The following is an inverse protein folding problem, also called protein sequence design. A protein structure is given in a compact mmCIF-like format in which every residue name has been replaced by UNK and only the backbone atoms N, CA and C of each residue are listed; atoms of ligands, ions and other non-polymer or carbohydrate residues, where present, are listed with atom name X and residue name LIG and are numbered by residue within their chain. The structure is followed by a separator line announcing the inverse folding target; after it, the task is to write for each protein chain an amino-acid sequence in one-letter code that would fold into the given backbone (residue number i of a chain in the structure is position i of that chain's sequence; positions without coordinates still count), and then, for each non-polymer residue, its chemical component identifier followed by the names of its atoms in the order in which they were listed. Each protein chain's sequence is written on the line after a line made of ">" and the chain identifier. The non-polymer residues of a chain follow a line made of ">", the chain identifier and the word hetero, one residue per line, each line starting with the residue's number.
data_IF_272308867546
#
_entry.id   IF_272308867546
#
_cell.length_a   1.000
_cell.length_b   1.000
_cell.length_c   1.000
_cell.angle_alpha   90.00
_cell.angle_beta   90.00
_cell.angle_gamma   90.00
#
_symmetry.space_group_name_H-M   'P 1'
#
loop_
_entity.id
_entity.type
_entity.pdbx_description
1 polymer ?
#
# COMPACT_ATOMS: atom_id res chain seq x y z
N UNK A 1 1.74 -1.54 18.16
CA UNK A 1 3.27 -2.06 18.15
C UNK A 1 4.13 -0.82 19.19
N UNK A 2 4.05 0.61 18.43
CA UNK A 2 4.55 1.71 19.14
C UNK A 2 4.16 2.13 20.21
N UNK A 3 3.17 1.98 21.00
CA UNK A 3 3.01 1.94 22.74
C UNK A 3 3.74 1.31 23.03
N UNK A 4 3.74 -0.30 22.54
CA UNK A 4 3.92 -1.65 23.07
C UNK A 4 5.66 -1.14 23.29
N UNK A 5 6.65 -0.93 22.18
CA UNK A 5 8.08 -0.23 22.12
C UNK A 5 8.30 0.86 23.31
N UNK A 6 6.99 1.75 23.57
CA UNK A 6 7.73 2.88 23.83
C UNK A 6 7.08 2.03 25.51
N UNK A 7 6.53 1.28 25.88
CA UNK A 7 6.25 0.70 27.62
C UNK A 7 7.75 0.15 27.32
N UNK A 8 8.03 -0.94 26.58
CA UNK A 8 9.81 -1.71 26.76
C UNK A 8 10.75 -0.79 27.15
N UNK A 9 11.05 0.35 26.50
CA UNK A 9 11.67 1.35 26.24
C UNK A 9 11.81 1.80 27.80
N UNK A 10 10.94 2.98 28.07
CA UNK A 10 10.61 2.90 29.53
C UNK A 10 11.17 2.09 30.62
N UNK A 11 10.75 0.79 30.34
CA UNK A 11 11.23 -0.21 31.39
C UNK A 11 12.46 -0.31 31.40
N UNK A 12 12.76 -0.52 30.30
CA UNK A 12 14.74 -0.62 30.04
C UNK A 12 15.53 0.16 30.40
N UNK A 13 14.62 1.59 29.97
CA UNK A 13 15.38 2.79 30.84
C UNK A 13 15.72 2.49 32.27
N UNK A 14 14.27 2.27 32.48
CA UNK A 14 14.49 2.43 34.39
C UNK A 14 15.16 1.64 34.86
N UNK A 15 15.39 0.12 34.44
CA UNK A 15 15.98 -0.80 35.04
C UNK A 15 17.43 -0.90 34.75
N UNK A 16 18.08 0.12 33.74
CA UNK A 16 19.13 -0.02 33.40
C UNK A 16 19.97 1.05 33.36
N UNK A 17 19.88 2.13 34.14
CA UNK A 17 20.38 3.32 34.01
C UNK A 17 20.10 4.25 35.04
N UNK A 18 18.97 3.88 35.79
CA UNK A 18 18.48 5.06 37.03
C UNK A 18 18.27 4.09 38.29
N UNK A 19 19.05 4.88 39.01
CA UNK A 19 18.19 3.78 40.83
C UNK A 19 17.12 4.34 41.25
N UNK A 20 16.30 5.39 40.62
CA UNK A 20 14.95 5.11 40.69
C UNK A 20 14.51 4.14 40.81
N UNK A 21 14.75 2.89 39.61
CA UNK A 21 14.44 2.12 39.02
C UNK A 21 12.68 2.03 38.21
N UNK A 22 11.79 1.76 38.76
CA UNK A 22 10.55 1.33 38.29
C UNK A 22 9.34 2.28 38.98
N UNK A 23 9.85 3.74 39.50
CA UNK A 23 9.07 4.23 40.55
C UNK A 23 8.33 5.34 39.95
N UNK A 24 7.15 5.86 40.76
CA UNK A 24 6.29 7.25 39.79
C UNK A 24 7.38 8.57 39.87
N UNK A 25 8.31 8.50 40.81
CA UNK A 25 9.50 9.49 40.54
C UNK A 25 10.16 9.31 39.60
N UNK A 26 10.55 8.14 38.67
CA UNK A 26 11.24 7.82 36.77
C UNK A 26 10.30 9.07 36.27
N UNK A 27 8.96 8.65 36.54
CA UNK A 27 8.59 8.68 35.41
C UNK A 27 8.03 10.17 35.45
N UNK A 28 8.05 11.24 36.54
CA UNK A 28 7.92 12.89 36.41
C UNK A 28 8.84 13.12 36.27
N UNK A 29 10.01 12.70 36.61
CA UNK A 29 11.67 13.61 36.25
C UNK A 29 12.48 13.02 35.43
N UNK A 30 12.21 11.92 34.91
CA UNK A 30 13.59 11.50 33.65
C UNK A 30 13.00 11.69 32.22
N UNK A 31 11.73 10.98 31.92
CA UNK A 31 11.28 11.29 30.18
C UNK A 31 11.02 12.74 30.22
N UNK A 32 11.84 13.31 29.33
CA UNK A 32 11.17 14.66 28.64
C UNK A 32 10.06 14.22 27.84
N UNK A 33 9.10 15.35 27.50
CA UNK A 33 7.62 15.92 26.94
C UNK A 33 8.55 14.84 25.35
N UNK A 34 9.66 15.83 24.84
CA UNK A 34 9.84 15.01 23.32
C UNK A 34 9.72 13.31 23.31
N UNK A 35 9.98 12.51 24.28
CA UNK A 35 9.97 11.32 24.66
C UNK A 35 9.17 10.43 23.99
N UNK A 36 7.82 11.10 24.66
CA UNK A 36 6.80 10.31 24.39
C UNK A 36 5.86 10.28 23.25
N UNK A 37 6.71 11.58 21.97
CA UNK A 37 6.56 12.28 20.90
C UNK A 37 7.04 10.74 19.53
N UNK A 38 7.93 9.82 19.99
CA UNK A 38 8.87 9.08 19.33
C UNK A 38 7.64 8.22 18.83
N UNK A 39 6.83 7.50 19.30
CA UNK A 39 5.66 6.44 18.65
C UNK A 39 5.18 7.36 17.37
N UNK A 40 4.95 8.88 17.58
CA UNK A 40 4.75 9.43 16.52
C UNK A 40 5.18 9.33 15.30
N UNK A 41 6.88 9.66 15.46
CA UNK A 41 7.84 9.83 14.80
C UNK A 41 8.04 8.65 14.14
N UNK A 42 7.90 7.41 14.44
CA UNK A 42 7.94 5.95 13.67
C UNK A 42 6.98 5.85 13.08
N UNK A 43 5.53 6.11 13.28
CA UNK A 43 4.65 5.99 12.40
C UNK A 43 4.36 7.16 11.32
N UNK A 44 4.63 7.90 11.20
CA UNK A 44 4.90 9.30 10.51
C UNK A 44 6.51 8.37 9.18
N UNK A 45 7.11 7.41 9.52
CA UNK A 45 8.57 6.80 9.42
C UNK A 45 7.76 5.67 7.95
N UNK A 46 7.24 5.13 8.73
CA UNK A 46 6.15 4.24 8.67
C UNK A 46 5.35 4.36 7.74
N UNK A 47 4.64 5.51 7.28
CA UNK A 47 3.31 6.20 6.82
C UNK A 47 3.45 5.04 5.14
N UNK A 48 4.47 5.33 4.17
CA UNK A 48 4.44 4.82 2.80
C UNK A 48 4.13 3.08 2.83
N UNK A 49 4.34 2.28 4.41
CA UNK A 49 4.24 1.15 3.92
C UNK A 49 2.67 0.75 4.72
N UNK A 50 1.67 1.79 4.89
CA UNK A 50 0.28 1.45 4.82
C UNK A 50 -0.10 1.55 3.57
N UNK A 51 0.07 1.66 2.49
CA UNK A 51 -0.29 1.46 0.96
C UNK A 51 -0.31 -0.06 1.44
N UNK A 52 -1.72 -0.62 1.02
CA UNK A 52 -1.91 -2.01 1.30
C UNK A 52 -1.31 -3.40 0.34
N UNK A 53 -1.22 -2.42 -1.05
CA UNK A 53 -0.18 -3.00 -1.99
C UNK A 53 1.18 -3.59 -1.90
N UNK A 54 1.77 -2.46 -1.59
CA UNK A 54 3.51 -2.66 -0.60
C UNK A 54 3.73 -3.24 0.65
N UNK A 55 2.46 -3.03 1.83
CA UNK A 55 2.21 -4.42 2.65
C UNK A 55 2.20 -5.44 2.53
N UNK A 56 1.96 -6.05 1.63
CA UNK A 56 1.31 -8.07 0.86
C UNK A 56 2.84 -8.39 0.41
N UNK A 57 4.32 -7.46 -0.12
CA UNK A 57 5.46 -8.40 -0.04
C UNK A 57 6.17 -8.15 1.06
N UNK A 58 6.79 -9.03 1.71
CA UNK A 58 7.73 -9.23 2.87
C UNK A 58 9.26 -8.71 2.36
N UNK A 59 9.39 -9.35 1.37
CA UNK A 59 11.05 -8.42 1.36
C UNK A 59 11.04 -6.54 1.10
N UNK A 60 9.61 -6.10 0.61
CA UNK A 60 9.43 -4.78 0.37
C UNK A 60 9.06 -4.19 1.75
N UNK A 61 8.52 -4.62 2.38
CA UNK A 61 8.27 -4.65 4.06
C UNK A 61 9.83 -4.56 4.94
N UNK A 62 10.50 -5.60 5.00
CA UNK A 62 11.99 -5.68 5.57
C UNK A 62 12.76 -4.64 5.25
N UNK A 63 12.78 -4.19 3.54
CA UNK A 63 13.74 -3.03 3.31
C UNK A 63 13.37 -2.10 4.16
N UNK A 64 12.11 -1.49 3.78
CA UNK A 64 11.07 -0.20 4.16
C UNK A 64 11.50 -0.23 5.95
N UNK A 65 11.34 -1.41 6.95
CA UNK A 65 11.32 -0.97 8.31
C UNK A 65 12.97 -0.88 8.28
N UNK A 66 14.09 -1.47 7.73
CA UNK A 66 15.61 -1.27 7.58
C UNK A 66 15.94 0.04 7.28
N UNK A 67 15.30 0.67 6.57
CA UNK A 67 15.53 1.81 5.64
C UNK A 67 15.10 2.93 6.91
N UNK A 68 13.80 2.66 7.48
CA UNK A 68 13.07 3.45 8.39
C UNK A 68 13.94 3.60 9.93
N UNK A 69 14.52 2.72 9.95
CA UNK A 69 15.79 2.29 11.57
C UNK A 69 16.64 2.71 11.12
N UNK A 70 17.47 2.57 10.00
CA UNK A 70 19.00 3.19 10.00
C UNK A 70 18.42 4.93 9.65
N UNK A 71 17.42 5.21 9.01
CA UNK A 71 17.38 6.90 9.35
C UNK A 71 16.95 7.17 10.42
N UNK A 72 15.88 6.77 11.14
CA UNK A 72 15.85 7.15 12.93
C UNK A 72 17.14 6.93 13.70
N UNK A 73 17.91 5.86 13.35
CA UNK A 73 19.06 5.42 14.19
C UNK A 73 20.67 6.64 14.01
N UNK A 74 20.48 7.16 12.23
CA UNK A 74 21.68 8.10 12.17
C UNK A 74 20.83 9.15 12.46
N UNK A 75 19.49 9.82 12.55
CA UNK A 75 19.16 11.02 13.16
C UNK A 75 19.06 10.90 14.74
N UNK A 76 18.99 10.51 15.00
CA UNK A 76 19.34 10.12 16.73
C UNK A 76 21.13 10.59 17.12
N UNK A 77 21.76 9.85 16.28
CA UNK A 77 23.41 10.27 16.84
C UNK A 77 23.60 11.61 16.14
N UNK A 78 23.23 11.79 15.32
CA UNK A 78 23.28 13.27 14.67
C UNK A 78 23.32 14.17 16.06
N UNK A 79 21.71 14.20 16.23
CA UNK A 79 21.36 14.40 17.38
C UNK A 79 21.83 14.38 18.79
N UNK A 80 22.43 13.54 19.14
CA UNK A 80 23.62 12.98 20.28
C UNK A 80 24.94 13.62 20.50
N UNK A 81 25.14 13.91 19.33
CA UNK A 81 26.56 14.29 19.26
C UNK A 81 26.91 15.60 19.26
N UNK A 82 25.06 16.44 19.18
CA UNK A 82 25.33 18.30 19.05
C UNK A 82 24.58 18.48 20.67
N UNK A 83 23.93 17.49 21.57
CA UNK A 83 23.47 17.40 22.68
C UNK A 83 24.17 17.48 23.59
N UNK A 84 23.79 18.19 24.47
CA UNK A 84 24.97 18.19 25.94
C UNK A 84 24.92 17.03 26.29
N UNK A 85 26.00 16.77 27.34
CA UNK A 85 26.31 15.16 27.73
C UNK A 85 25.72 14.95 28.99
N UNK A 86 24.53 13.70 28.26
CA UNK A 86 23.39 13.37 29.63
C UNK A 86 22.51 13.63 29.08
N UNK A 87 22.15 14.23 28.25
CA UNK A 87 20.62 14.95 27.26
C UNK A 87 19.68 14.00 27.12
N UNK A 88 20.40 13.21 26.28
CA UNK A 88 19.83 11.59 25.86
C UNK A 88 19.93 10.79 26.68
N UNK A 89 18.76 9.82 26.59
CA UNK A 89 18.94 8.48 27.25
C UNK A 89 19.25 7.18 25.75
N UNK A 90 20.64 6.79 26.24
CA UNK A 90 21.06 6.27 25.02
C UNK A 90 20.11 4.64 25.26
N UNK A 91 19.99 4.19 26.41
CA UNK A 91 19.48 2.96 26.33
C UNK A 91 18.30 3.01 26.19
N UNK A 92 17.18 4.14 26.41
CA UNK A 92 15.84 4.30 26.47
C UNK A 92 15.40 4.09 24.20
N UNK A 93 16.65 5.21 24.13
CA UNK A 93 15.91 5.31 22.11
C UNK A 93 16.32 3.99 21.89
N UNK A 94 17.82 3.64 21.85
CA UNK A 94 17.97 2.34 21.17
C UNK A 94 17.02 1.50 21.65
N UNK A 95 16.43 0.90 22.78
CA UNK A 95 15.83 0.12 22.95
C UNK A 95 14.28 0.46 22.22
N UNK A 96 13.67 1.33 22.19
CA UNK A 96 12.35 1.98 21.11
C UNK A 96 12.68 1.88 19.89
N UNK A 97 13.75 1.78 19.67
CA UNK A 97 13.87 1.74 18.00
C UNK A 97 14.06 0.21 17.62
N UNK A 98 14.94 -0.68 18.19
CA UNK A 98 14.44 -1.81 18.24
C UNK A 98 13.72 -2.65 18.77
N UNK A 99 12.65 -2.55 19.85
CA UNK A 99 11.59 -2.58 19.45
C UNK A 99 10.44 -2.44 18.78
N UNK A 100 10.97 -1.14 18.17
CA UNK A 100 9.89 -0.68 17.03
C UNK A 100 10.00 -1.54 15.66
N UNK A 101 11.06 -1.95 15.73
CA UNK A 101 11.86 -2.63 14.31
C UNK A 101 11.34 -4.34 14.69
N UNK A 102 11.46 -4.86 15.83
CA UNK A 102 11.08 -6.00 15.98
C UNK A 102 9.85 -6.22 15.55
N UNK A 103 8.82 -5.68 16.71
CA UNK A 103 7.69 -5.03 16.73
C UNK A 103 6.58 -5.41 15.26
N UNK A 104 7.25 -4.44 14.61
CA UNK A 104 7.28 -4.06 13.10
C UNK A 104 7.05 -5.20 12.03
N UNK A 105 8.18 -5.75 12.38
CA UNK A 105 8.39 -7.21 11.49
C UNK A 105 7.25 -7.96 12.23
N UNK A 106 7.47 -8.83 13.34
CA UNK A 106 6.56 -9.51 13.59
C UNK A 106 5.02 -9.12 13.33
N UNK A 107 4.59 -8.05 13.58
CA UNK A 107 2.97 -7.34 13.31
C UNK A 107 2.93 -8.02 11.82
N UNK A 108 4.06 -7.33 11.05
CA UNK A 108 3.67 -7.52 9.17
C UNK A 108 4.04 -8.73 8.74
N UNK A 109 4.74 -9.64 9.38
CA UNK A 109 4.53 -11.22 8.72
C UNK A 109 3.32 -11.87 9.46
N UNK A 110 2.47 -11.58 10.41
CA UNK A 110 1.70 -11.67 11.22
C UNK A 110 0.33 -11.67 10.11
N UNK A 111 0.38 -10.16 9.60
CA UNK A 111 -0.70 -9.45 8.69
C UNK A 111 -0.55 -9.70 7.40
N UNK A 112 0.32 -10.67 6.68
CA UNK A 112 0.28 -10.66 5.74
C UNK A 112 0.00 -12.14 5.44
N UNK A 113 0.91 -13.07 6.51
CA UNK A 113 -0.14 -14.34 6.89
C UNK A 113 -0.94 -14.42 6.82
N UNK A 114 -1.92 -13.94 8.01
CA UNK A 114 -3.45 -13.79 8.16
C UNK A 114 -4.41 -13.13 6.92
N UNK A 115 -3.88 -12.13 6.43
CA UNK A 115 -4.69 -11.47 5.43
C UNK A 115 -4.57 -11.21 4.03
N UNK A 116 -3.47 -11.90 4.13
CA UNK A 116 -3.23 -11.96 2.30
C UNK A 116 -3.37 -13.27 1.84
N UNK A 117 -4.46 -14.37 2.79
CA UNK A 117 -5.00 -15.41 2.16
C UNK A 117 -5.71 -15.12 1.47
N UNK A 118 -6.46 -15.55 -0.09
CA UNK A 118 -7.32 -15.89 -0.77
C UNK A 118 -8.77 -15.68 -0.87
N UNK A 119 -9.62 -16.10 0.52
CA UNK A 119 -10.75 -15.51 1.15
C UNK A 119 -10.64 -13.89 0.99
N UNK A 120 -9.34 -13.45 1.31
CA UNK A 120 -9.97 -11.81 1.59
C UNK A 120 -9.51 -10.90 0.17
N UNK A 121 -9.18 -11.46 -0.70
CA UNK A 121 -8.95 -11.34 -2.37
C UNK A 121 -10.56 -10.29 -2.57
N UNK A 122 -10.58 -9.40 -3.37
CA UNK A 122 -11.78 -8.83 -4.21
C UNK A 122 -11.95 -9.94 -5.28
N UNK A 123 -12.98 -10.93 -5.43
CA UNK A 123 -13.13 -11.67 -6.65
C UNK A 123 -13.43 -10.49 -8.12
N UNK A 124 -12.96 -11.08 -8.52
CA UNK A 124 -12.51 -10.42 -9.80
C UNK A 124 -12.97 -11.34 -11.40
N UNK A 125 -13.87 -10.63 -11.93
CA UNK A 125 -14.66 -10.91 -13.58
C UNK A 125 -13.46 -10.33 -14.69
N UNK A 126 -12.91 -10.48 -15.52
CA UNK A 126 -12.45 -10.34 -16.70
C UNK A 126 -13.76 -10.55 -17.78
N UNK A 127 -13.65 -9.19 -17.87
CA UNK A 127 -14.94 -9.17 -19.59
C UNK A 127 -13.54 -8.85 -20.28
N UNK A 128 -13.94 -9.91 -21.57
CA UNK A 128 -13.28 -10.15 -22.58
C UNK A 128 -12.38 -11.06 -22.93
N UNK A 129 -12.48 -12.33 -23.34
CA UNK A 129 -11.60 -13.33 -23.25
C UNK A 129 -10.57 -13.43 -24.61
N UNK A 130 -10.24 -12.29 -24.88
CA UNK A 130 -9.15 -12.08 -26.15
C UNK A 130 -7.94 -11.88 -25.56
N UNK A 131 -7.18 -11.58 -26.75
CA UNK A 131 -5.30 -11.11 -26.57
C UNK A 131 -5.25 -10.55 -25.24
N UNK A 132 -5.95 -9.27 -24.76
CA UNK A 132 -5.86 -8.26 -23.75
C UNK A 132 -6.28 -9.12 -22.74
N UNK A 133 -7.54 -9.56 -22.42
CA UNK A 133 -7.69 -10.37 -21.12
C UNK A 133 -6.61 -11.92 -21.21
N UNK A 134 -6.51 -12.27 -22.46
CA UNK A 134 -6.02 -13.43 -21.50
C UNK A 134 -4.26 -12.77 -21.67
N UNK A 135 -3.68 -11.80 -21.80
CA UNK A 135 -2.64 -11.45 -21.33
C UNK A 135 -2.88 -10.71 -19.62
N UNK A 136 -3.91 -10.32 -19.06
CA UNK A 136 -3.82 -9.47 -18.11
C UNK A 136 -4.06 -11.28 -17.27
N UNK A 137 -4.71 -11.85 -17.19
CA UNK A 137 -4.77 -13.25 -16.46
C UNK A 137 -3.95 -13.81 -16.51
N UNK A 138 -2.87 -14.04 -17.60
CA UNK A 138 -1.45 -14.46 -17.55
C UNK A 138 -0.81 -13.93 -16.27
N UNK A 139 -0.86 -12.29 -16.42
CA UNK A 139 0.46 -11.32 -15.60
C UNK A 139 -0.13 -11.63 -14.34
N UNK A 140 -1.35 -11.54 -14.18
CA UNK A 140 -2.40 -11.84 -12.58
C UNK A 140 -1.74 -13.24 -11.95
N UNK A 141 -1.84 -14.09 -12.85
CA UNK A 141 -0.89 -15.43 -12.16
C UNK A 141 0.54 -15.57 -12.10
N UNK A 142 0.96 -14.84 -12.85
CA UNK A 142 2.40 -14.84 -12.47
C UNK A 142 2.61 -14.29 -11.31
N UNK A 143 2.15 -13.28 -11.03
CA UNK A 143 2.47 -12.63 -9.53
C UNK A 143 2.06 -12.85 -7.95
N UNK A 144 2.67 -13.60 -7.18
CA UNK A 144 2.48 -14.04 -5.74
C UNK A 144 3.29 -13.19 -4.64
N UNK A 145 2.29 -13.03 -4.04
CA UNK A 145 1.17 -13.22 -3.80
C UNK A 145 -0.27 -12.78 -5.24
N UNK A 146 -1.11 -13.72 -5.37
CA UNK A 146 -2.25 -12.74 -6.27
C UNK A 146 -2.85 -11.78 -5.79
N UNK A 147 -2.80 -10.14 -6.33
CA UNK A 147 -3.35 -9.04 -6.20
C UNK A 147 -5.44 -9.37 -6.38
N UNK A 148 -5.81 -10.13 -7.17
CA UNK A 148 -7.09 -10.58 -7.39
C UNK A 148 -7.39 -11.98 -7.26
N UNK A 149 -8.44 -12.37 -6.57
CA UNK A 149 -9.51 -13.76 -6.96
C UNK A 149 -9.92 -13.45 -8.38
N UNK A 150 -9.35 -13.96 -9.38
CA UNK A 150 -10.03 -14.30 -10.46
C UNK A 150 -11.07 -15.05 -10.51
N UNK A 151 -12.14 -14.56 -11.00
CA UNK A 151 -13.34 -16.20 -11.01
C UNK A 151 -13.46 -16.46 -12.17
N UNK A 152 -13.10 -15.78 -13.73
CA UNK A 152 -13.17 -16.05 -14.41
C UNK A 152 -13.24 -15.20 -15.69
N UNK A 153 -13.64 -15.18 -16.43
CA UNK A 153 -13.87 -13.93 -17.82
C UNK A 153 -15.56 -14.48 -18.56
N UNK A 154 -15.51 -13.34 -18.93
CA UNK A 154 -17.11 -13.48 -19.76
C UNK A 154 -16.25 -12.89 -21.30
N UNK A 155 -17.00 -13.71 -22.27
CA UNK A 155 -17.39 -13.68 -23.90
C UNK A 155 -18.21 -13.70 -24.82
N UNK A 156 -18.41 -12.71 -25.10
CA UNK A 156 -19.75 -13.19 -26.02
C UNK A 156 -19.81 -14.43 -27.62
N UNK A 157 -18.21 -14.50 -27.81
CA UNK A 157 -17.93 -15.41 -28.68
C UNK A 157 -18.55 -17.33 -27.78
N UNK A 158 -19.16 -17.51 -28.51
CA UNK A 158 -19.87 -18.89 -28.21
C UNK A 158 -19.01 -20.02 -28.09
N UNK A 159 -17.71 -19.59 -29.27
CA UNK A 159 -16.87 -21.16 -29.32
C UNK A 159 -16.07 -21.04 -27.68
N UNK A 160 -16.08 -19.94 -27.11
CA UNK A 160 -15.08 -19.35 -25.60
C UNK A 160 -16.00 -19.64 -25.09
N UNK A 161 -17.03 -20.01 -24.71
CA UNK A 161 -18.15 -20.42 -23.44
C UNK A 161 -17.56 -21.98 -22.63
N UNK A 162 -17.43 -21.97 -21.59
CA UNK A 162 -17.25 -22.95 -21.10
C UNK A 162 -15.29 -23.64 -21.24
N UNK A 163 -14.75 -22.56 -21.85
CA UNK A 163 -13.72 -23.12 -22.03
C UNK A 163 -12.65 -22.48 -20.85
N UNK A 164 -10.88 -22.90 -21.09
CA UNK A 164 -10.48 -22.04 -19.54
C UNK A 164 -9.46 -21.74 -20.15
N UNK A 165 -8.73 -20.60 -20.30
CA UNK A 165 -7.57 -19.50 -20.50
C UNK A 165 -6.74 -19.29 -19.08
N UNK A 166 -5.64 -19.77 -19.18
CA UNK A 166 -5.00 -19.41 -18.09
C UNK A 166 -5.30 -20.16 -16.83
N UNK A 167 -6.12 -20.93 -16.54
CA UNK A 167 -6.34 -22.02 -15.61
C UNK A 167 -8.21 -20.65 -15.06
N UNK A 168 -8.56 -20.29 -15.71
CA UNK A 168 -9.72 -19.69 -15.38
C UNK A 168 -11.02 -19.50 -16.43
N UNK A 169 -12.14 -20.18 -16.09
CA UNK A 169 -13.20 -20.74 -16.75
C UNK A 169 -13.78 -19.27 -17.81
N UNK A 170 -14.07 -19.53 -19.09
CA UNK A 170 -15.27 -18.62 -19.45
C UNK A 170 -16.55 -18.75 -18.50
N UNK A 171 -17.22 -17.64 -17.47
CA UNK A 171 -18.13 -18.39 -17.01
C UNK A 171 -19.81 -18.15 -18.20
N UNK A 172 -19.85 -17.27 -19.21
CA UNK A 172 -20.76 -16.81 -19.76
C UNK A 172 -20.42 -15.42 -20.70
N UNK A 173 -21.95 -15.14 -21.08
CA UNK A 173 -21.71 -13.97 -22.01
C UNK A 173 -21.92 -13.00 -21.45
N UNK A 174 -22.41 -11.72 -22.14
CA UNK A 174 -22.88 -10.25 -21.71
C UNK A 174 -24.37 -10.59 -21.08
N UNK A 175 -25.24 -11.61 -21.66
CA UNK A 175 -26.25 -11.21 -20.93
C UNK A 175 -26.43 -11.99 -19.74
N UNK A 176 -25.35 -13.23 -19.42
CA UNK A 176 -25.15 -13.66 -17.68
C UNK A 176 -24.82 -13.26 -17.31
N UNK A 177 -24.02 -11.53 -17.60
CA UNK A 177 -23.43 -10.93 -16.28
C UNK A 177 -23.71 -10.94 -15.15
N UNK A 178 -25.23 -10.01 -14.66
CA UNK A 178 -25.72 -9.85 -13.54
C UNK A 178 -25.72 -11.32 -12.52
N UNK A 179 -25.82 -12.33 -13.19
CA UNK A 179 -26.40 -13.67 -12.65
C UNK A 179 -24.52 -14.04 -12.16
N UNK A 180 -23.94 -13.65 -12.94
CA UNK A 180 -22.27 -14.47 -12.73
C UNK A 180 -21.84 -13.42 -11.30
N UNK A 181 -22.01 -12.01 -11.26
CA UNK A 181 -21.54 -11.21 -10.42
C UNK A 181 -21.94 -11.73 -9.11
N UNK A 182 -23.73 -12.19 -9.04
CA UNK A 182 -24.45 -12.26 -7.80
C UNK A 182 -24.10 -13.80 -7.33
N UNK A 183 -23.91 -14.62 -8.07
CA UNK A 183 -23.32 -16.29 -8.52
C UNK A 183 -21.91 -16.16 -7.89
N UNK A 184 -21.55 -15.25 -7.97
CA UNK A 184 -19.25 -15.52 -7.72
C UNK A 184 -19.45 -14.60 -7.12
N UNK A 185 -19.81 -13.77 -6.01
CA UNK A 185 -19.96 -12.39 -5.59
C UNK A 185 -18.50 -11.60 -5.94
N UNK A 186 -18.90 -11.32 -7.03
CA UNK A 186 -17.82 -10.17 -7.77
C UNK A 186 -17.79 -8.85 -7.47
N UNK A 187 -16.78 -8.66 -6.62
CA UNK A 187 -16.57 -6.93 -6.38
C UNK A 187 -15.85 -6.03 -7.51
N UNK A 188 -15.41 -6.17 -8.49
CA UNK A 188 -14.28 -6.00 -9.15
C UNK A 188 -14.60 -6.38 -10.58
N UNK A 189 -14.38 -5.69 -11.66
CA UNK A 189 -14.52 -6.61 -13.43
C UNK A 189 -12.91 -5.51 -13.56
N UNK A 190 -12.53 -6.74 -14.24
CA UNK A 190 -11.66 -5.77 -15.15
C UNK A 190 -12.09 -5.84 -17.05
N UNK A 191 -12.61 -4.49 -17.40
CA UNK A 191 -12.46 -4.18 -18.67
C UNK A 191 -11.21 -4.49 -19.75
N UNK A 192 -11.44 -5.61 -20.37
CA UNK A 192 -10.16 -6.17 -21.51
C UNK A 192 -10.96 -6.46 -22.91
N UNK A 193 -12.01 -5.48 -23.45
CA UNK A 193 -12.36 -5.47 -24.66
C UNK A 193 -11.43 -4.88 -25.30
N UNK A 194 -10.68 -5.42 -26.44
CA UNK A 194 -10.31 -4.32 -27.84
C UNK A 194 -11.22 -3.71 -28.48
N UNK A 195 -12.23 -4.13 -29.09
CA UNK A 195 -13.25 -4.24 -30.06
C UNK A 195 -14.32 -3.12 -29.56
N UNK A 196 -15.21 -2.85 -30.30
CA UNK A 196 -16.47 -2.19 -29.63
C UNK A 196 -17.55 -3.26 -28.38
N UNK A 197 -17.84 -2.72 -27.99
CA UNK A 197 -18.72 -3.21 -26.11
C UNK A 197 -19.81 -2.80 -26.99
N UNK A 198 -20.67 -4.12 -26.64
CA UNK A 198 -22.25 -4.52 -26.79
C UNK A 198 -22.91 -2.98 -25.75
N UNK A 199 -23.83 -2.60 -26.58
CA UNK A 199 -23.97 -1.39 -25.71
C UNK A 199 -24.70 -1.82 -24.16
N UNK A 200 -25.50 -2.68 -24.38
CA UNK A 200 -25.97 -3.77 -23.36
C UNK A 200 -25.07 -4.03 -21.89
N UNK A 201 -24.42 -4.17 -22.22
CA UNK A 201 -22.80 -4.70 -21.31
C UNK A 201 -22.49 -3.50 -20.83
N UNK A 202 -22.36 -2.29 -21.50
CA UNK A 202 -21.98 -0.88 -21.28
C UNK A 202 -22.92 -0.74 -20.38
N UNK A 203 -24.06 -0.73 -20.50
CA UNK A 203 -25.42 -0.44 -19.29
C UNK A 203 -25.35 -1.10 -18.10
N UNK A 204 -25.11 -2.35 -18.17
CA UNK A 204 -24.83 -3.08 -17.57
C UNK A 204 -23.72 -2.65 -16.23
N UNK A 205 -22.89 -2.75 -17.14
CA UNK A 205 -21.52 -2.34 -16.12
C UNK A 205 -21.79 -0.95 -15.30
N UNK A 206 -22.35 0.27 -16.17
CA UNK A 206 -22.32 1.62 -15.57
C UNK A 206 -23.45 1.65 -14.40
N UNK A 207 -24.50 0.87 -14.48
CA UNK A 207 -25.43 -0.08 -13.78
C UNK A 207 -24.61 -0.58 -12.40
N UNK A 208 -23.76 -1.08 -12.98
CA UNK A 208 -22.97 -2.04 -11.40
C UNK A 208 -22.12 -1.21 -10.45
N UNK A 209 -21.93 0.02 -11.69
CA UNK A 209 -21.06 0.76 -10.60
C UNK A 209 -21.39 1.54 -9.76
N UNK A 210 -22.76 2.05 -10.18
CA UNK A 210 -23.50 3.00 -9.41
C UNK A 210 -24.05 1.72 -7.97
N UNK A 211 -23.33 0.51 -8.02
CA UNK A 211 -24.11 -0.35 -7.29
C UNK A 211 -23.22 -0.56 -6.46
N UNK A 212 -21.91 -0.14 -6.23
CA UNK A 212 -20.58 -0.02 -5.47
C UNK A 212 -19.69 -0.92 -6.38
N UNK A 213 -19.79 -2.01 -7.64
CA UNK A 213 -18.87 -2.66 -8.48
C UNK A 213 -17.59 -1.35 -9.00
N UNK A 214 -16.21 -2.37 -8.26
CA UNK A 214 -15.07 -1.18 -8.79
C UNK A 214 -15.07 -2.27 -10.75
N UNK A 215 -15.36 -0.86 -11.72
CA UNK A 215 -14.80 -1.21 -12.87
C UNK A 215 -13.73 -0.59 -12.94
N UNK A 216 -12.18 -1.39 -13.76
CA UNK A 216 -11.56 -1.19 -14.19
C UNK A 216 -11.02 -1.39 -15.20
N UNK A 217 -9.98 -0.48 -16.16
CA UNK A 217 -9.83 -1.25 -17.44
C UNK A 217 -8.71 -2.00 -17.49
N UNK A 218 -8.16 -3.12 -18.47
CA UNK A 218 -7.26 -3.38 -18.41
C UNK A 218 -5.90 -2.49 -18.29
N UNK A 219 -5.80 -1.66 -19.47
CA UNK A 219 -4.65 -0.46 -19.61
C UNK A 219 -4.12 -0.50 -17.66
N UNK A 220 -5.18 0.13 -17.00
CA UNK A 220 -5.15 0.61 -16.06
C UNK A 220 -4.30 -0.45 -14.91
N UNK A 221 -5.00 -1.46 -14.86
CA UNK A 221 -4.96 -2.93 -13.79
C UNK A 221 -3.41 -3.20 -14.52
N UNK A 222 -3.28 -3.09 -15.90
CA UNK A 222 -1.82 -3.91 -16.10
C UNK A 222 -0.26 -2.50 -15.87
N UNK A 223 -0.51 -1.48 -15.80
CA UNK A 223 0.07 -0.50 -15.26
C UNK A 223 0.25 -0.68 -14.30
N UNK A 224 -0.76 -0.58 -13.19
CA UNK A 224 -0.83 -0.38 -11.54
C UNK A 224 -0.22 -2.35 -10.78
N UNK A 225 0.07 -3.32 -11.91
CA UNK A 225 0.77 -4.53 -11.24
C UNK A 225 2.07 -4.32 -11.80
N UNK A 226 2.35 -3.69 -13.32
CA UNK A 226 3.53 -3.82 -13.73
C UNK A 226 4.52 -2.56 -13.84
N UNK A 227 4.00 -1.44 -13.59
CA UNK A 227 4.47 -0.06 -13.54
C UNK A 227 4.97 0.02 -14.80
N UNK A 228 4.14 0.01 -15.88
CA UNK A 228 4.76 0.20 -17.29
C UNK A 228 3.43 0.24 -18.27
N UNK A 229 3.36 0.97 -19.39
CA UNK A 229 2.02 1.00 -19.57
C UNK A 229 1.99 0.27 -21.06
N UNK A 230 0.88 -0.92 -21.73
CA UNK A 230 1.07 -1.62 -22.66
C UNK A 230 0.51 -0.71 -23.90
N UNK A 231 1.67 0.05 -24.65
CA UNK A 231 1.50 0.43 -25.52
C UNK A 231 0.75 -0.30 -26.93
N UNK A 232 1.52 -1.49 -27.31
CA UNK A 232 0.65 -2.32 -28.29
C UNK A 232 -0.74 -2.75 -28.33
N UNK A 233 -0.91 -2.84 -26.78
CA UNK A 233 -2.64 -2.93 -26.69
C UNK A 233 -3.73 -1.49 -26.41
N UNK A 234 -3.37 -0.88 -26.80
CA UNK A 234 -3.89 0.63 -26.64
C UNK A 234 -4.51 0.96 -27.86
N UNK A 235 -5.84 1.44 -28.12
CA UNK A 235 -6.23 2.11 -29.24
C UNK A 235 -6.26 3.62 -29.32
N UNK A 236 -6.27 3.94 -29.93
CA UNK A 236 -6.01 5.47 -30.30
C UNK A 236 -6.58 6.67 -29.36
N UNK A 237 -8.16 5.95 -28.96
CA UNK A 237 -9.55 6.51 -28.02
C UNK A 237 -9.17 6.34 -26.87
N UNK A 238 -8.22 5.44 -26.12
CA UNK A 238 -8.00 5.25 -24.69
C UNK A 238 -6.80 6.62 -24.38
N UNK A 239 -5.79 6.52 -25.27
CA UNK A 239 -4.73 7.39 -24.71
C UNK A 239 -5.18 9.32 -24.20
N UNK A 240 -6.22 9.34 -25.40
CA UNK A 240 -7.25 10.58 -24.86
C UNK A 240 -8.24 10.99 -23.50
N UNK A 241 -9.11 9.56 -23.28
CA UNK A 241 -9.65 9.40 -21.83
C UNK A 241 -8.59 9.24 -20.95
N UNK A 242 -7.21 8.95 -20.92
CA UNK A 242 -6.69 8.18 -19.64
C UNK A 242 -5.78 9.65 -19.49
N UNK A 243 -5.67 10.38 -20.51
CA UNK A 243 -5.02 11.41 -19.80
C UNK A 243 -5.62 12.45 -19.13
N UNK A 244 -7.27 12.48 -19.75
CA UNK A 244 -8.21 13.68 -19.23
C UNK A 244 -8.69 13.43 -17.53
N UNK A 245 -8.20 11.77 -17.13
CA UNK A 245 -9.11 11.52 -15.85
C UNK A 245 -7.72 11.43 -14.82
N UNK A 246 -6.32 11.77 -15.62
CA UNK A 246 -5.22 11.55 -14.89
C UNK A 246 -4.80 13.15 -14.69
N UNK A 247 -4.99 14.08 -15.24
CA UNK A 247 -5.24 15.71 -15.02
C UNK A 247 -5.60 16.29 -13.72
N UNK A 248 -6.69 15.14 -13.20
CA UNK A 248 -7.24 15.64 -12.28
C UNK A 248 -6.25 15.07 -10.67
N UNK A 249 -5.14 15.06 -10.57
CA UNK A 249 -4.59 15.05 -9.71
C UNK A 249 -5.22 15.49 -8.23
N UNK A 250 -5.29 14.68 -7.27
CA UNK A 250 -6.10 14.95 -6.10
C UNK A 250 -5.31 16.94 -5.63
N UNK A 251 -6.41 17.41 -5.06
CA UNK A 251 -5.98 19.21 -4.80
C UNK A 251 -5.49 18.33 -3.54
N UNK A 252 -5.94 17.55 -2.60
CA UNK A 252 -4.84 17.31 -1.08
C UNK A 252 -3.19 16.84 -1.36
N UNK A 253 -3.26 16.15 -3.14
CA UNK A 253 -1.87 15.71 -3.37
C UNK A 253 -1.04 17.18 -3.67
N UNK A 254 -1.27 17.89 -4.45
CA UNK A 254 -0.85 19.28 -4.34
C UNK A 254 -0.32 20.16 -2.71
N UNK A 255 -1.31 20.33 -2.26
CA UNK A 255 -1.18 20.80 -0.92
C UNK A 255 -0.62 19.98 0.08
N UNK A 256 -0.16 18.75 0.10
CA UNK A 256 0.78 18.52 0.59
C UNK A 256 1.99 17.94 0.14
N UNK A 257 2.42 18.23 -1.29
CA UNK A 257 3.29 18.45 -1.89
C UNK A 257 4.26 19.99 -1.40
N UNK A 258 3.20 21.28 -1.32
CA UNK A 258 3.35 22.19 -1.21
C UNK A 258 3.80 22.57 0.07
N UNK A 259 3.01 21.66 1.56
CA UNK A 259 3.62 22.20 2.91
C UNK A 259 5.23 21.36 2.92
N UNK A 260 5.54 19.73 2.20
CA UNK A 260 6.55 18.80 2.33
C UNK A 260 7.47 20.40 1.79
N UNK A 261 7.28 20.93 0.79
CA UNK A 261 8.29 21.85 -0.17
C UNK A 261 8.75 23.27 0.86
N UNK A 262 7.84 23.96 1.31
CA UNK A 262 8.03 24.66 2.51
C UNK A 262 8.29 24.34 3.48
N UNK A 263 8.44 23.26 4.38
CA UNK A 263 8.60 22.63 5.42
C UNK A 263 10.17 22.19 5.12
N UNK A 264 10.70 21.71 4.15
CA UNK A 264 11.92 21.31 3.98
C UNK A 264 12.61 22.63 3.26
N UNK A 265 12.29 23.14 2.37
CA UNK A 265 12.82 24.85 2.16
C UNK A 265 13.30 25.72 3.76
N UNK A 266 12.22 25.93 4.60
CA UNK A 266 12.64 25.99 5.89
C UNK A 266 13.61 25.59 7.04
N UNK A 267 13.28 24.38 6.85
CA UNK A 267 14.27 23.31 7.55
C UNK A 267 16.22 23.89 6.35
N UNK A 268 15.87 23.62 5.62
CA UNK A 268 17.04 23.44 4.71
C UNK A 268 18.03 25.15 4.73
N UNK A 269 17.12 26.23 4.82
CA UNK A 269 17.51 27.83 4.72
C UNK A 269 17.74 27.80 6.49
N UNK A 270 17.36 27.12 7.15
CA UNK A 270 17.76 27.38 8.52
C UNK A 270 19.04 26.85 8.64
N UNK A 271 19.37 25.59 8.24
CA UNK A 271 20.69 24.49 8.29
C UNK A 271 21.14 25.08 7.76
N UNK A 272 21.41 26.28 6.43
CA UNK A 272 21.99 26.91 5.93
C UNK A 272 22.63 28.47 6.82
N UNK A 273 21.64 29.22 7.20
CA UNK A 273 21.88 29.92 8.22
C UNK A 273 22.69 29.65 9.30
N UNK A 274 23.06 28.30 9.90
CA UNK A 274 23.79 27.75 11.37
C UNK A 274 25.26 27.72 10.63
N UNK A 275 25.11 27.36 9.03
CA UNK A 275 26.48 26.89 9.00
C UNK A 275 27.62 27.64 8.04
N UNK A 276 26.63 28.92 7.72
CA UNK A 276 27.15 30.22 7.32
C UNK A 276 27.42 31.56 7.99
#
# INVERSE_FOLDING_TARGET
>A
VTILALVISLVTWAKGDDWLGLSPEFFAERPENWFYFLPILWLLLMAPIYDLRRASSVPTTLNFILIASLLAGTLYLTIFFVAPPKALPRRGVASFLISCAVLSILWRLFYIRKFTLPKYLINTLIVGAGKAGCRIAEIIRGINPSPFSVAGFIDDDPEKIGKEFFGYPVLGDSNSFYKIVEEHQIGQVIMAISNRMNPELFDALTMAEEKGLVVKTMPNVYEELLKRIPVYLLGTDWMVRDFYNQAHASIFFEITKRLIDIFGGLIGTLFFAILF
#
